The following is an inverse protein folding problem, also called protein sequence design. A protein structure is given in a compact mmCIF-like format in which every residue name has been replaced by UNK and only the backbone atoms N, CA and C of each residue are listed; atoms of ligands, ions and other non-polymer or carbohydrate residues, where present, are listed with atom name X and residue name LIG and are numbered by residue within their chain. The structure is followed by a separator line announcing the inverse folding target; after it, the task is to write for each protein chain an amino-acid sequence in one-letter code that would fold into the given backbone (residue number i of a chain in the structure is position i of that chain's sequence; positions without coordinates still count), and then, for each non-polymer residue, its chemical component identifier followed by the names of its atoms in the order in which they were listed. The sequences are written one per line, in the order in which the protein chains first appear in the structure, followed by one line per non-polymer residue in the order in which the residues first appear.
data_IF_908909033096
#
_entry.id   IF_908909033096
#
_cell.length_a   1.000
_cell.length_b   1.000
_cell.length_c   1.000
_cell.angle_alpha   90.00
_cell.angle_beta   90.00
_cell.angle_gamma   90.00
#
_symmetry.space_group_name_H-M   'P 1'
#
loop_
_entity.id
_entity.type
_entity.pdbx_description
1 polymer ?
#
# COMPACT_ATOMS: atom_id res chain seq x y z
N UNK A 1 11.66 -6.13 -17.11
CA UNK A 1 10.65 -6.69 -17.31
C UNK A 1 9.02 -5.81 -17.89
N UNK A 2 8.73 -6.53 -18.74
CA UNK A 2 7.93 -5.41 -19.82
C UNK A 2 6.18 -5.78 -19.42
N UNK A 3 5.83 -5.15 -18.43
CA UNK A 3 4.53 -5.77 -17.74
C UNK A 3 2.95 -4.55 -18.65
N UNK A 4 3.25 -3.41 -19.02
CA UNK A 4 2.82 -2.43 -19.63
C UNK A 4 2.80 -2.24 -21.07
N UNK A 5 4.11 -2.48 -21.25
CA UNK A 5 4.82 -2.48 -22.85
C UNK A 5 4.36 -0.64 -23.44
N UNK A 6 3.54 -0.69 -24.43
CA UNK A 6 3.60 0.72 -25.02
C UNK A 6 2.51 1.64 -24.36
N UNK A 7 2.07 0.99 -23.40
CA UNK A 7 0.53 1.37 -22.93
C UNK A 7 0.65 1.94 -21.53
N UNK A 8 0.31 3.55 -21.26
CA UNK A 8 0.27 4.20 -20.14
C UNK A 8 -0.55 4.09 -19.05
N UNK A 9 -0.25 3.69 -18.10
CA UNK A 9 -1.17 3.33 -16.94
C UNK A 9 -2.10 4.50 -16.62
N UNK A 10 -3.02 3.86 -16.39
CA UNK A 10 -4.37 5.06 -16.30
C UNK A 10 -5.22 5.14 -15.25
N UNK A 11 -4.92 4.03 -14.34
CA UNK A 11 -5.15 4.42 -13.05
C UNK A 11 -4.39 2.95 -12.14
N UNK A 12 -3.65 3.28 -10.90
CA UNK A 12 -3.45 2.04 -9.90
C UNK A 12 -3.83 2.13 -8.54
N UNK A 13 -4.69 0.90 -8.36
CA UNK A 13 -5.69 1.17 -6.99
C UNK A 13 -4.90 0.47 -6.36
N UNK A 14 -4.11 0.46 -5.11
CA UNK A 14 -3.76 -0.57 -4.20
C UNK A 14 -4.92 -1.46 -3.12
N UNK A 15 -5.52 -2.03 -3.38
CA UNK A 15 -6.18 -2.96 -2.35
C UNK A 15 -6.00 -3.80 -0.94
N UNK A 16 -6.19 -3.13 -0.15
CA UNK A 16 -6.19 -3.71 1.11
C UNK A 16 -6.95 -4.01 2.04
N UNK A 17 -7.16 -5.42 2.76
CA UNK A 17 -8.15 -5.35 3.42
C UNK A 17 -7.74 -5.48 4.90
N UNK A 18 -8.69 -4.64 5.74
CA UNK A 18 -8.21 -4.29 6.91
C UNK A 18 -8.75 -5.69 8.32
N UNK A 19 -7.57 -6.36 8.37
CA UNK A 19 -7.66 -7.60 9.35
C UNK A 19 -8.96 -7.80 10.25
N UNK A 20 -9.24 -9.13 9.77
CA UNK A 20 -10.91 -9.27 10.55
C UNK A 20 -10.72 -9.54 12.12
N UNK A 21 -10.09 -8.89 12.84
CA UNK A 21 -9.26 -9.51 14.37
C UNK A 21 -9.89 -7.90 15.46
N UNK A 22 -9.89 -8.24 16.35
CA UNK A 22 -10.33 -6.85 17.21
C UNK A 22 -9.30 -5.98 17.56
N UNK A 23 -10.09 -5.14 17.50
CA UNK A 23 -8.87 -3.51 17.40
C UNK A 23 -8.14 -3.18 16.29
N UNK A 24 -8.64 -4.10 14.60
CA UNK A 24 -7.76 -3.64 13.50
C UNK A 24 -8.22 -2.38 13.06
N UNK A 25 -9.60 -2.42 13.33
CA UNK A 25 -9.88 -0.58 13.04
C UNK A 25 -9.35 0.50 13.55
N UNK A 26 -8.92 1.53 12.79
CA UNK A 26 -8.73 2.95 13.51
C UNK A 26 -9.23 3.88 13.07
N UNK A 27 -9.59 4.94 13.82
CA UNK A 27 -9.60 6.30 12.93
C UNK A 27 -9.11 7.28 11.83
N UNK A 28 -7.77 6.58 11.18
CA UNK A 28 -7.00 6.77 10.43
C UNK A 28 -6.74 5.66 9.57
N UNK A 29 -6.73 5.28 8.31
CA UNK A 29 -6.35 3.96 7.59
C UNK A 29 -4.94 4.10 6.90
N UNK A 30 -4.14 5.44 7.20
CA UNK A 30 -3.27 5.23 7.15
C UNK A 30 -2.69 6.38 6.04
N UNK A 31 -1.56 6.93 5.71
CA UNK A 31 -1.16 7.13 4.74
C UNK A 31 -0.45 6.60 3.50
N UNK A 32 -0.76 6.15 2.20
CA UNK A 32 0.55 5.26 1.55
C UNK A 32 1.49 6.84 0.96
N UNK A 33 2.38 6.37 0.95
CA UNK A 33 3.99 6.67 0.55
C UNK A 33 4.82 5.87 -0.43
N UNK A 34 5.03 6.70 -1.49
CA UNK A 34 5.71 5.84 -2.88
C UNK A 34 7.32 5.96 -1.89
N UNK A 35 8.03 4.86 -2.05
CA UNK A 35 9.57 5.33 -1.04
C UNK A 35 10.58 4.50 -2.43
N UNK A 36 11.33 5.36 -2.30
CA UNK A 36 12.55 5.33 -3.94
C UNK A 36 13.34 4.03 -3.24
N UNK A 37 13.24 3.35 -2.19
CA UNK A 37 14.02 2.42 -1.49
C UNK A 37 13.30 0.77 -1.75
N UNK A 38 13.60 0.16 -2.62
CA UNK A 38 13.20 -0.90 -2.74
C UNK A 38 13.96 -1.98 -2.48
N UNK A 39 14.72 -2.04 -1.51
CA UNK A 39 16.15 -3.13 -1.56
C UNK A 39 16.03 -3.90 0.11
N UNK A 40 14.12 -3.53 0.18
CA UNK A 40 13.98 -3.93 1.72
C UNK A 40 13.67 -5.24 1.45
N UNK A 41 13.78 -6.60 2.29
CA UNK A 41 13.68 -8.00 2.43
C UNK A 41 12.56 -8.45 3.15
N UNK A 42 11.53 -8.77 2.55
CA UNK A 42 10.12 -9.40 3.25
C UNK A 42 10.38 -9.81 4.74
N UNK A 43 11.43 -11.07 4.44
CA UNK A 43 11.80 -11.57 5.79
C UNK A 43 12.72 -11.19 6.75
N UNK A 44 13.41 -10.48 6.70
CA UNK A 44 14.59 -9.76 7.75
C UNK A 44 14.71 -8.48 8.17
N UNK A 45 13.56 -7.62 7.49
CA UNK A 45 13.01 -6.44 8.00
C UNK A 45 12.73 -6.22 9.07
N UNK A 46 12.92 -5.66 9.90
CA UNK A 46 12.72 -4.77 11.25
C UNK A 46 12.49 -3.69 11.46
N UNK A 47 11.81 -2.68 12.11
CA UNK A 47 11.94 -1.19 12.53
C UNK A 47 12.80 -0.21 12.07
N UNK A 48 14.13 -0.66 13.01
CA UNK A 48 15.04 -0.36 13.05
C UNK A 48 16.11 -0.24 11.41
N UNK A 49 15.53 -1.38 10.25
CA UNK A 49 15.87 -0.86 9.53
C UNK A 49 14.97 -1.45 7.92
N UNK A 50 13.49 -0.64 8.37
CA UNK A 50 12.82 -0.38 7.43
C UNK A 50 13.43 1.07 6.87
N UNK A 51 13.62 0.94 5.30
CA UNK A 51 13.42 2.02 4.59
C UNK A 51 13.03 3.38 5.37
N UNK A 52 13.90 4.82 5.03
CA UNK A 52 12.90 5.60 5.40
C UNK A 52 11.60 6.02 4.21
N UNK A 53 11.03 6.72 4.68
CA UNK A 53 9.79 6.78 3.94
C UNK A 53 10.10 8.67 3.83
N UNK A 54 11.02 8.55 1.82
CA UNK A 54 10.95 9.46 1.76
C UNK A 54 10.19 10.03 0.23
N UNK A 55 9.13 9.68 0.33
CA UNK A 55 8.17 10.40 -0.68
C UNK A 55 7.31 11.22 -0.06
N UNK A 56 6.10 12.05 -0.89
CA UNK A 56 5.11 12.06 -0.34
C UNK A 56 3.72 11.44 0.02
N UNK A 57 2.95 11.27 0.73
CA UNK A 57 2.01 10.81 0.52
C UNK A 57 1.10 11.23 -0.94
N UNK A 58 0.32 10.03 -1.28
CA UNK A 58 0.00 9.74 -2.20
C UNK A 58 -1.68 10.46 -1.89
N UNK A 59 -2.06 9.36 -1.08
CA UNK A 59 -3.43 9.01 -0.49
C UNK A 59 -3.48 8.69 0.99
N UNK A 60 -4.28 9.67 1.35
CA UNK A 60 -4.29 9.22 3.25
C UNK A 60 -5.94 8.50 3.66
N UNK A 61 -6.29 7.49 3.87
CA UNK A 61 -7.60 7.16 4.26
C UNK A 61 -7.74 7.92 5.57
N UNK A 62 -9.19 8.53 5.55
CA UNK A 62 -10.08 8.43 7.17
C UNK A 62 -10.30 7.06 7.38
N UNK A 63 -11.12 7.67 8.54
CA UNK A 63 -11.67 5.86 9.30
C UNK A 63 -11.81 4.55 8.77
N UNK A 64 -11.37 3.69 9.32
CA UNK A 64 -11.37 2.25 8.59
C UNK A 64 -11.87 1.24 10.08
N UNK A 65 -13.25 -0.07 9.34
CA UNK A 65 -13.38 -0.32 10.59
C UNK A 65 -12.57 -1.85 10.16
N UNK A 66 -12.28 -2.75 11.08
CA UNK A 66 -12.04 -4.43 11.08
C UNK A 66 -12.83 -5.22 9.87
N UNK A 67 -12.37 -5.69 9.05
CA UNK A 67 -13.04 -6.73 7.23
C UNK A 67 -13.14 -5.80 6.60
N UNK A 68 -12.85 -4.35 6.63
CA UNK A 68 -13.31 -3.05 5.44
C UNK A 68 -12.28 -3.54 4.85
N UNK A 69 -12.37 -3.68 3.21
CA UNK A 69 -11.62 -3.52 2.46
C UNK A 69 -11.14 -1.67 1.85
N UNK A 70 -9.79 -1.55 1.52
CA UNK A 70 -9.87 -0.31 1.45
C UNK A 70 -9.03 -0.26 0.40
N UNK A 71 -9.54 0.49 -0.48
CA UNK A 71 -9.14 1.10 -1.74
C UNK A 71 -7.44 2.34 -1.65
N UNK A 72 -6.41 2.45 -2.01
CA UNK A 72 -5.71 3.44 -2.01
C UNK A 72 -4.60 3.61 -3.73
N UNK A 73 -5.16 5.05 -4.31
CA UNK A 73 -5.11 5.47 -5.61
C UNK A 73 -3.86 5.74 -5.02
N UNK A 74 -2.96 4.86 -5.84
CA UNK A 74 -1.17 5.49 -5.74
C UNK A 74 -0.60 5.24 -7.66
N UNK A 75 -1.88 6.01 -8.89
CA UNK A 75 -1.89 5.78 -10.02
C UNK A 75 -0.10 7.08 -9.89
N UNK A 76 -0.32 8.23 -9.26
CA UNK A 76 0.62 9.11 -9.63
C UNK A 76 1.95 8.43 -9.10
N UNK A 77 1.91 7.52 -8.64
CA UNK A 77 3.20 6.72 -8.56
C UNK A 77 3.65 6.05 -9.73
N UNK A 78 2.97 5.92 -10.35
CA UNK A 78 3.14 4.48 -11.21
C UNK A 78 3.08 4.95 -13.10
N UNK A 79 4.30 5.63 -12.91
CA UNK A 79 3.68 6.35 -14.67
C UNK A 79 4.03 5.56 -15.50
N UNK A 80 4.54 4.06 -15.52
CA UNK A 80 4.81 3.14 -16.25
C UNK A 80 5.42 2.18 -16.21
N UNK A 81 6.10 0.81 -16.81
CA UNK A 81 6.65 -0.15 -16.16
C UNK A 81 7.77 0.05 -14.84
N UNK A 82 7.94 -0.61 -13.98
CA UNK A 82 9.12 -0.62 -13.47
C UNK A 82 8.65 -1.05 -11.78
N UNK A 83 9.44 -1.44 -10.58
CA UNK A 83 9.60 -1.68 -9.03
C UNK A 83 9.74 -0.69 -8.61
N UNK A 84 7.91 -0.74 -8.12
CA UNK A 84 7.27 0.63 -7.09
C UNK A 84 7.30 -0.29 -5.24
N UNK A 85 7.47 0.57 -4.86
CA UNK A 85 8.05 0.47 -3.38
C UNK A 85 6.87 1.33 -2.49
N UNK A 86 6.26 0.79 -1.87
CA UNK A 86 5.34 2.09 -0.94
C UNK A 86 5.71 1.53 0.24
N UNK A 87 5.52 2.34 1.24
CA UNK A 87 5.20 2.56 2.68
C UNK A 87 3.72 3.06 3.19
N UNK A 88 3.70 2.51 4.15
CA UNK A 88 2.10 3.13 5.05
C UNK A 88 2.85 3.48 6.37
N UNK A 89 1.73 4.73 6.73
CA UNK A 89 2.31 5.10 7.95
C UNK A 89 0.89 5.75 8.65
N UNK A 90 0.93 6.49 9.71
CA UNK A 90 0.10 6.69 10.20
C UNK A 90 0.28 7.95 11.09
N UNK A 91 -0.30 8.75 11.24
CA UNK A 91 -0.25 9.78 12.92
C UNK A 91 -0.97 9.67 13.76
N UNK A 92 -2.31 8.48 13.64
CA UNK A 92 -2.91 8.03 14.80
C UNK A 92 -2.01 7.39 15.80
N UNK A 93 -2.92 7.85 17.01
CA UNK A 93 -2.25 7.12 17.87
C UNK A 93 -2.81 5.39 18.27
N UNK A 94 -3.57 5.16 18.13
CA UNK A 94 -4.30 3.71 17.40
C UNK A 94 -3.77 2.92 15.72
N UNK A 95 -3.40 1.97 15.34
CA UNK A 95 -2.93 1.10 14.63
C UNK A 95 -4.19 0.88 13.90
N UNK A 96 -3.91 0.82 12.12
CA UNK A 96 -5.11 -0.09 11.37
C UNK A 96 -4.31 -1.31 11.18
N UNK A 97 -4.73 -2.43 11.53
CA UNK A 97 -3.65 -3.34 11.21
C UNK A 97 -4.38 -3.91 9.43
N UNK A 98 -3.71 -4.55 8.73
CA UNK A 98 -4.00 -4.79 7.27
C UNK A 98 -3.42 -6.46 7.06
N UNK A 99 -4.27 -6.58 6.11
CA UNK A 99 -3.97 -8.41 5.87
C UNK A 99 -2.46 -8.54 5.31
N UNK A 100 -1.96 -9.26 5.50
CA UNK A 100 -0.74 -9.70 5.11
C UNK A 100 -0.55 -10.81 3.76
N UNK A 101 0.23 -11.24 3.11
CA UNK A 101 -0.22 -12.10 1.71
C UNK A 101 0.18 -13.95 2.47
N UNK A 102 0.60 -13.75 3.79
CA UNK A 102 0.75 -15.03 4.76
C UNK A 102 -0.41 -15.08 5.70
N UNK A 103 -1.69 -13.81 5.88
CA UNK A 103 -2.35 -13.92 6.63
C UNK A 103 -3.61 -14.21 5.79
N UNK A 104 -4.62 -14.59 6.68
CA UNK A 104 -5.84 -16.19 6.12
C UNK A 104 -6.97 -14.92 5.72
N UNK A 105 -6.62 -13.67 5.32
CA UNK A 105 -7.86 -12.68 4.62
C UNK A 105 -7.65 -12.64 3.58
N UNK A 106 -8.25 -11.64 2.92
CA UNK A 106 -7.87 -10.83 1.15
C UNK A 106 -6.55 -10.06 1.74
N UNK A 107 -5.57 -11.37 0.82
CA UNK A 107 -4.25 -10.80 0.41
C UNK A 107 -4.02 -9.53 -0.37
N UNK A 108 -3.14 -8.20 0.20
CA UNK A 108 -2.56 -7.33 -0.53
C UNK A 108 -2.10 -7.53 -2.46
N UNK A 109 -3.30 -6.83 -2.81
CA UNK A 109 -3.42 -6.85 -4.60
C UNK A 109 -2.69 -5.19 -5.01
N UNK A 110 -2.39 -4.92 -6.15
CA UNK A 110 -2.29 -3.48 -6.89
C UNK A 110 -2.94 -3.96 -8.51
N UNK A 111 -4.29 -3.39 -8.40
CA UNK A 111 -4.68 -3.45 -9.66
C UNK A 111 -4.30 -2.14 -10.78
N UNK A 112 -3.72 -2.60 -11.81
CA UNK A 112 -3.31 -1.43 -12.56
C UNK A 112 -4.40 -1.35 -13.67
N UNK A 113 -5.03 -0.62 -14.02
CA UNK A 113 -5.99 -0.15 -15.67
C UNK A 113 -4.81 0.34 -16.32
N UNK A 114 -4.60 -0.01 -17.85
CA UNK A 114 -3.88 0.56 -18.87
C UNK A 114 -4.55 1.04 -20.26
N UNK A 115 -4.42 1.85 -20.81
CA UNK A 115 -4.53 3.04 -21.51
C UNK A 115 -3.78 2.57 -22.77
N UNK A 116 -4.84 1.75 -24.17
CA UNK A 116 -4.02 1.64 -25.30
C UNK A 116 -3.31 2.98 -26.01
#
# INVERSE_FOLDING_TARGET
MSGVGAKHVSSAHLQLEVANVTNAGSVSGGSIHAITNCTWDELTMTWNTAPPIDGPALVTLGAVAAGQGVDFDVTAAIPGDGVYCFAIDTTSTDSAIYNSREGSGVPPALVVQVAP
#
